data_IF_065403981356
#
_entry.id   IF_065403981356
#
_cell.length_a   1.000
_cell.length_b   1.000
_cell.length_c   1.000
_cell.angle_alpha   90.00
_cell.angle_beta   90.00
_cell.angle_gamma   90.00
#
_symmetry.space_group_name_H-M   'P 1'
#
loop_
_entity.id
_entity.type
_entity.pdbx_description
1 polymer ?
#
# COMPACT_ATOMS: atom_id res chain seq x y z
N UNK A 1 -3.57 -17.52 6.15
CA UNK A 1 -4.85 -17.16 6.76
C UNK A 1 -4.86 -15.54 6.10
N UNK A 2 -6.16 -15.28 5.41
CA UNK A 2 -6.80 -14.61 4.44
C UNK A 2 -6.08 -13.42 5.06
N UNK A 3 -6.69 -13.11 6.53
CA UNK A 3 -7.13 -11.57 6.99
C UNK A 3 -5.46 -11.36 7.45
N UNK A 4 -4.30 -11.48 7.44
CA UNK A 4 -3.13 -11.40 7.58
C UNK A 4 -2.44 -10.85 6.40
N UNK A 5 -2.54 -11.75 5.44
CA UNK A 5 -2.11 -11.72 4.26
C UNK A 5 -2.64 -10.79 3.50
N UNK A 6 -4.19 -10.17 3.76
CA UNK A 6 -4.74 -8.86 2.97
C UNK A 6 -3.98 -7.48 3.79
N UNK A 7 -3.83 -7.81 5.65
CA UNK A 7 -2.98 -6.45 6.17
C UNK A 7 -1.64 -6.60 5.34
N UNK A 8 -1.01 -7.60 5.35
CA UNK A 8 0.36 -7.48 5.06
C UNK A 8 0.69 -6.73 3.29
N UNK A 9 -0.24 -7.50 3.18
CA UNK A 9 -0.71 -6.76 1.00
C UNK A 9 -0.57 -5.36 1.22
N UNK A 10 -1.57 -5.01 2.41
CA UNK A 10 -1.71 -3.19 2.54
C UNK A 10 -0.88 -2.40 2.51
N UNK A 11 0.40 -3.24 3.58
CA UNK A 11 1.55 -2.32 4.38
C UNK A 11 2.38 -2.52 2.92
N UNK A 12 2.37 -3.56 2.23
CA UNK A 12 2.98 -3.01 1.26
C UNK A 12 2.87 -2.68 -0.20
N UNK A 13 1.46 -2.26 -0.43
CA UNK A 13 1.15 -1.72 -1.97
C UNK A 13 0.45 -0.23 -1.25
N UNK A 14 0.03 -0.06 -0.33
CA UNK A 14 -0.65 1.42 0.34
C UNK A 14 -2.08 1.25 -0.08
N UNK A 15 -2.50 0.25 -0.82
CA UNK A 15 -3.88 0.14 -1.58
C UNK A 15 -5.50 0.88 -0.72
N UNK A 16 -5.86 1.61 -0.92
CA UNK A 16 -7.03 1.21 0.27
C UNK A 16 -8.25 -0.01 0.34
N UNK A 17 -9.14 0.18 1.05
CA UNK A 17 -10.11 -1.15 1.36
C UNK A 17 -10.32 -1.03 0.11
N UNK A 18 -11.19 -0.17 -0.42
CA UNK A 18 -12.13 -0.52 -1.85
C UNK A 18 -11.53 -0.36 -3.07
N UNK A 19 -10.36 -0.13 -2.74
CA UNK A 19 -8.70 -0.64 -4.27
C UNK A 19 -8.53 -1.98 -4.07
N UNK A 20 -8.65 -2.37 -2.78
CA UNK A 20 -8.02 -4.24 -2.94
C UNK A 20 -9.30 -5.05 -3.18
N UNK A 21 -10.08 -4.32 -2.83
CA UNK A 21 -11.62 -5.13 -3.09
C UNK A 21 -12.04 -5.28 -4.17
N UNK A 22 -11.78 -4.75 -5.26
CA UNK A 22 -12.41 -4.51 -6.41
C UNK A 22 -10.59 -4.64 -7.38
N UNK A 23 -9.72 -5.18 -7.00
CA UNK A 23 -8.33 -5.36 -7.47
C UNK A 23 -8.68 -6.86 -8.06
N UNK A 24 -8.32 -6.57 -9.36
CA UNK A 24 -8.49 -7.75 -10.23
C UNK A 24 -7.04 -8.04 -11.44
N UNK A 25 -7.33 -8.86 -11.94
CA UNK A 25 -5.69 -9.44 -13.37
C UNK A 25 -5.70 -7.80 -14.36
N UNK A 26 -6.41 -7.76 -14.53
CA UNK A 26 -6.51 -6.30 -15.54
C UNK A 26 -5.50 -4.79 -15.03
N UNK A 27 -5.58 -5.44 -13.50
CA UNK A 27 -5.15 -3.80 -12.55
C UNK A 27 -3.69 -4.39 -13.10
N UNK A 28 -3.08 -5.82 -12.79
CA UNK A 28 -1.25 -6.11 -12.81
C UNK A 28 -1.17 -6.05 -14.00
N UNK A 29 -0.12 -5.31 -14.45
CA UNK A 29 0.86 -4.46 -15.85
C UNK A 29 1.89 -4.96 -15.46
N UNK A 30 3.33 -5.83 -16.39
CA UNK A 30 4.10 -6.00 -16.13
C UNK A 30 4.61 -4.72 -17.01
N UNK A 31 6.21 -4.36 -17.01
CA UNK A 31 7.15 -3.72 -18.04
C UNK A 31 7.75 -3.99 -18.70
N UNK A 32 8.45 -3.49 -19.31
CA UNK A 32 9.45 -4.16 -20.47
C UNK A 32 10.43 -4.38 -19.75
N UNK A 33 10.82 -4.58 -18.83
CA UNK A 33 11.81 -5.07 -17.31
C UNK A 33 11.24 -6.14 -17.07
N UNK A 34 10.13 -6.85 -17.23
CA UNK A 34 9.52 -8.00 -16.65
C UNK A 34 9.00 -7.89 -14.96
N UNK A 35 9.43 -6.45 -14.50
CA UNK A 35 8.61 -6.22 -13.20
C UNK A 35 6.99 -5.59 -13.26
N UNK A 36 6.62 -6.39 -11.90
CA UNK A 36 5.05 -6.22 -12.02
C UNK A 36 4.59 -4.90 -11.22
N UNK A 37 3.47 -4.33 -11.73
CA UNK A 37 2.99 -3.21 -11.03
C UNK A 37 1.42 -3.62 -10.96
N UNK A 38 1.36 -2.79 -10.03
CA UNK A 38 -0.41 -2.06 -10.21
C UNK A 38 -0.74 -0.92 -10.57
N UNK A 39 -1.54 -0.76 -11.76
CA UNK A 39 -2.15 0.33 -11.76
C UNK A 39 -3.68 0.31 -11.64
N UNK A 40 -3.91 1.38 -11.04
CA UNK A 40 -5.79 0.92 -10.07
C UNK A 40 -6.18 2.49 -9.84
N UNK A 41 -7.03 2.97 -10.68
CA UNK A 41 -8.14 3.89 -10.72
C UNK A 41 -8.94 3.66 -8.85
N UNK A 42 -8.88 5.09 -8.61
CA UNK A 42 -9.31 4.96 -6.96
C UNK A 42 -10.48 5.03 -7.03
N UNK A 43 -11.32 4.02 -6.30
CA UNK A 43 -12.96 3.60 -6.57
C UNK A 43 -13.52 5.28 -5.68
N UNK A 44 -13.24 5.73 -4.53
CA UNK A 44 -13.45 7.30 -4.09
C UNK A 44 -13.64 8.47 -4.61
N UNK A 45 -12.56 8.31 -5.96
CA UNK A 45 -12.58 9.86 -6.60
C UNK A 45 -13.16 9.04 -8.22
N UNK A 46 -13.49 8.46 -8.66
CA UNK A 46 -14.75 8.39 -9.76
C UNK A 46 -15.66 8.61 -9.46
N UNK A 47 -16.35 8.73 -9.01
CA UNK A 47 -17.81 9.48 -8.60
C UNK A 47 -17.06 10.96 -8.36
N UNK A 48 -16.22 11.83 -8.59
CA UNK A 48 -16.05 12.72 -8.06
C UNK A 48 -15.78 13.81 -9.16
N UNK A 49 -15.88 13.15 -10.43
CA UNK A 49 -15.46 13.91 -11.93
C UNK A 49 -13.65 14.50 -11.63
N UNK A 50 -12.96 14.06 -10.89
CA UNK A 50 -11.75 14.93 -10.74
C UNK A 50 -10.40 14.04 -11.56
N UNK A 51 -9.77 14.59 -12.04
CA UNK A 51 -8.88 13.73 -13.16
C UNK A 51 -8.34 12.39 -12.26
N UNK A 52 -8.28 11.21 -13.04
CA UNK A 52 -8.46 9.82 -11.93
C UNK A 52 -7.02 9.70 -11.32
N UNK A 53 -6.88 9.75 -10.14
CA UNK A 53 -5.76 9.41 -9.35
C UNK A 53 -5.33 8.03 -9.49
N UNK A 54 -4.74 7.62 -10.33
CA UNK A 54 -4.30 6.39 -10.41
C UNK A 54 -3.27 5.75 -9.66
N UNK A 55 -3.37 4.83 -8.73
CA UNK A 55 -1.99 4.20 -8.25
C UNK A 55 -1.34 3.41 -8.60
N UNK A 56 0.00 3.73 -9.02
CA UNK A 56 1.00 3.28 -9.89
C UNK A 56 1.86 2.81 -9.13
N UNK A 57 2.03 1.43 -8.54
CA UNK A 57 2.87 0.61 -7.26
C UNK A 57 3.47 -0.12 -7.80
N UNK A 58 5.01 -0.03 -7.60
CA UNK A 58 5.79 -1.10 -8.29
C UNK A 58 5.59 -2.39 -6.95
N UNK A 59 5.51 -3.52 -7.49
CA UNK A 59 5.05 -4.86 -6.32
C UNK A 59 6.42 -5.10 -6.31
N UNK A 60 6.45 -5.55 -4.82
CA UNK A 60 8.08 -5.82 -3.49
C UNK A 60 7.14 -7.41 -4.51
N UNK A 61 8.43 -7.95 -3.89
CA UNK A 61 8.09 -9.66 -3.74
C UNK A 61 7.34 -10.11 -2.99
N UNK A 62 7.17 -9.42 -1.42
CA UNK A 62 5.95 -9.78 -0.43
C UNK A 62 4.48 -9.72 -1.17
N UNK A 63 3.93 -8.90 -1.96
CA UNK A 63 2.32 -8.64 -2.24
C UNK A 63 2.43 -9.65 -3.82
N UNK A 64 3.87 -9.72 -4.42
CA UNK A 64 3.82 -10.94 -5.46
C UNK A 64 3.46 -12.19 -4.59
N UNK A 65 4.01 -12.93 -3.69
CA UNK A 65 3.76 -13.92 -3.15
C UNK A 65 2.34 -14.00 -2.78
N UNK A 66 1.95 -13.06 -2.03
CA UNK A 66 0.20 -12.71 -1.84
C UNK A 66 -0.49 -13.00 -2.89
N UNK A 67 -0.20 -12.42 -3.93
CA UNK A 67 -0.89 -12.62 -5.13
C UNK A 67 -0.97 -13.77 -6.00
N UNK A 68 -0.10 -14.58 -5.69
CA UNK A 68 0.22 -15.58 -6.28
C UNK A 68 -0.40 -16.96 -5.71
N UNK A 69 -0.09 -16.90 -4.42
CA UNK A 69 -0.90 -17.74 -3.12
C UNK A 69 -2.35 -18.08 -3.64
N UNK A 70 -2.87 -16.53 -3.87
CA UNK A 70 -4.21 -16.45 -3.77
C UNK A 70 -5.47 -16.61 -5.53
N UNK A 71 -4.04 -16.82 -6.01
CA UNK A 71 -4.21 -17.08 -7.97
C UNK A 71 -5.55 -18.08 -8.07
N UNK A 72 -5.40 -18.84 -7.64
CA UNK A 72 -6.60 -20.29 -7.70
C UNK A 72 -7.74 -20.29 -6.90
N UNK A 73 -7.27 -19.35 -5.81
CA UNK A 73 -8.31 -19.45 -4.22
C UNK A 73 -9.81 -19.85 -5.34
N UNK A 74 -10.65 -20.02 -4.82
CA UNK A 74 -12.05 -20.67 -5.39
C UNK A 74 -13.01 -19.18 -5.10
N UNK A 75 -13.06 -18.07 -4.26
CA UNK A 75 -13.69 -17.08 -4.61
C UNK A 75 -12.85 -16.05 -5.08
N UNK A 76 -11.44 -16.16 -5.25
CA UNK A 76 -10.99 -15.12 -6.22
C UNK A 76 -11.44 -15.76 -7.88
N UNK A 77 -11.30 -16.97 -8.25
CA UNK A 77 -11.67 -17.34 -9.42
C UNK A 77 -13.08 -17.06 -9.46
N UNK A 78 -14.19 -16.97 -9.08
CA UNK A 78 -15.48 -17.39 -9.20
C UNK A 78 -15.70 -15.17 -8.81
N UNK A 79 -15.07 -14.47 -8.07
CA UNK A 79 -15.18 -12.99 -8.61
C UNK A 79 -14.14 -12.08 -9.53
N UNK A 80 -13.29 -13.06 -9.92
CA UNK A 80 -12.56 -12.21 -10.76
C UNK A 80 -11.91 -11.56 -9.89
N UNK A 81 -11.11 -11.64 -9.05
CA UNK A 81 -10.53 -10.74 -7.65
C UNK A 81 -9.36 -11.26 -7.44
N UNK A 82 -8.42 -10.33 -7.03
CA UNK A 82 -6.90 -10.69 -6.74
C UNK A 82 -6.98 -11.76 -5.37
N UNK A 83 -7.87 -11.08 -4.43
CA UNK A 83 -8.06 -11.58 -3.04
C UNK A 83 -9.20 -11.75 -2.58
N UNK A 84 -9.29 -12.54 -1.75
CA UNK A 84 -10.57 -13.20 -1.13
C UNK A 84 -11.05 -12.04 -0.05
N UNK A 85 -11.41 -10.83 -0.49
CA UNK A 85 -11.87 -9.53 0.68
C UNK A 85 -12.84 -9.92 1.46
N UNK A 86 -13.14 -9.96 2.56
CA UNK A 86 -14.87 -9.76 3.25
C UNK A 86 -15.10 -8.19 3.25
N UNK A 87 -16.21 -7.94 3.61
CA UNK A 87 -16.37 -6.42 4.01
C UNK A 87 -16.04 -5.93 5.38
N UNK A 88 -15.40 -4.66 4.65
CA UNK A 88 -14.02 -3.55 6.06
C UNK A 88 -14.62 -3.67 7.17
N UNK A 89 -15.86 -3.84 6.84
CA UNK A 89 -16.49 -4.04 8.73
C UNK A 89 -16.27 -5.24 9.45
N UNK A 90 -16.06 -6.35 8.99
CA UNK A 90 -15.26 -8.04 9.15
C UNK A 90 -13.54 -7.42 9.20
N UNK A 91 -13.02 -6.97 8.33
CA UNK A 91 -11.82 -7.00 8.62
C UNK A 91 -11.58 -6.15 9.14
N UNK A 92 -11.54 -5.08 9.22
CA UNK A 92 -11.27 -4.10 10.84
C UNK A 92 -11.86 -4.61 12.38
N UNK A 93 -12.83 -6.06 12.83
CA UNK A 93 -12.81 -6.64 13.56
C UNK A 93 -12.12 -7.54 14.09
N UNK A 94 -11.61 -8.20 12.73
CA UNK A 94 -10.66 -8.99 13.14
C UNK A 94 -8.61 -8.44 13.21
N UNK A 95 -8.82 -7.51 12.47
CA UNK A 95 -7.76 -6.91 12.59
C UNK A 95 -7.50 -6.52 14.66
N UNK A 96 -8.39 -6.01 14.86
CA UNK A 96 -8.88 -5.78 16.16
C UNK A 96 -7.91 -6.34 16.90
N UNK A 97 -8.88 -8.01 16.46
CA UNK A 97 -8.46 -9.48 17.54
C UNK A 97 -7.17 -10.26 17.16
N UNK A 98 -6.83 -9.49 16.06
CA UNK A 98 -4.90 -10.01 15.50
C UNK A 98 -3.67 -8.71 16.91
N UNK A 99 -4.73 -7.48 16.80
CA UNK A 99 -3.68 -6.50 17.56
C UNK A 99 -3.95 -7.11 19.52
N UNK A 100 -5.21 -7.34 19.59
CA UNK A 100 -5.37 -8.20 20.63
C UNK A 100 -4.61 -9.37 21.25
N UNK A 101 -4.15 -10.11 20.16
CA UNK A 101 -3.81 -11.29 20.07
C UNK A 101 -2.29 -10.98 20.43
N UNK A 102 -1.35 -9.94 19.53
CA UNK A 102 -0.49 -9.76 19.99
C UNK A 102 0.40 -8.52 20.56
N UNK A 103 -0.71 -8.50 21.66
CA UNK A 103 -0.51 -7.27 22.97
C UNK A 103 -0.36 -5.74 21.79
N UNK A 104 -0.30 -5.73 20.52
CA UNK A 104 -0.57 -4.21 19.97
C UNK A 104 -1.69 -3.11 20.68
N UNK A 105 -1.19 -2.32 21.27
CA UNK A 105 -1.87 -1.71 21.61
C UNK A 105 -2.70 -0.81 20.81
N UNK A 106 -2.17 -0.56 19.74
CA UNK A 106 -2.73 0.55 18.35
C UNK A 106 -3.88 -0.22 17.64
N UNK A 107 -4.98 0.59 17.38
CA UNK A 107 -6.35 0.44 16.90
C UNK A 107 -5.52 -0.27 15.61
N UNK A 108 -5.54 -1.07 15.06
CA UNK A 108 -5.07 -2.07 13.45
C UNK A 108 -5.97 -1.54 12.79
N UNK A 109 -6.18 -0.98 11.84
CA UNK A 109 -7.61 -1.03 10.68
C UNK A 109 -6.67 -0.84 9.25
N UNK A 110 -7.10 -1.12 8.16
CA UNK A 110 -6.88 -0.82 6.88
C UNK A 110 -6.36 0.62 6.78
N UNK A 111 -6.58 0.84 7.38
CA UNK A 111 -6.49 2.74 6.69
C UNK A 111 -4.99 2.77 7.55
N UNK A 112 -4.69 1.86 8.73
CA UNK A 112 -2.80 2.20 9.28
C UNK A 112 -2.03 1.62 8.79
N UNK A 113 -2.89 0.18 7.86
CA UNK A 113 -1.71 -0.54 6.92
C UNK A 113 -1.12 0.54 5.23
N UNK A 114 -2.23 1.27 4.76
CA UNK A 114 -1.79 2.24 4.21
C UNK A 114 -1.23 3.57 4.81
N UNK A 115 -0.85 3.87 5.87
CA UNK A 115 -0.18 5.33 6.83
C UNK A 115 1.14 3.74 6.93
N UNK A 116 1.05 2.44 7.28
CA UNK A 116 2.61 1.65 7.00
C UNK A 116 3.12 1.86 6.30
N UNK A 117 2.77 1.82 4.80
CA UNK A 117 3.01 2.09 3.55
C UNK A 117 3.79 3.46 3.58
N UNK A 118 2.91 4.01 3.47
CA UNK A 118 3.36 5.69 3.12
C UNK A 118 4.92 6.25 4.05
N UNK A 119 4.59 6.10 5.57
CA UNK A 119 5.66 5.69 6.67
C UNK A 119 6.88 5.04 6.30
N UNK A 120 6.74 3.50 6.94
CA UNK A 120 7.69 2.64 6.88
C UNK A 120 8.19 2.23 5.93
N UNK A 121 7.57 2.30 4.95
CA UNK A 121 7.56 0.92 3.57
C UNK A 121 8.66 1.88 2.66
N UNK A 122 7.83 3.09 2.37
CA UNK A 122 8.79 4.11 1.42
C UNK A 122 9.38 5.71 2.36
N UNK A 123 8.89 6.08 2.59
CA UNK A 123 9.97 7.38 3.09
C UNK A 123 10.68 6.81 4.02
N UNK A 124 10.94 6.16 5.07
CA UNK A 124 11.65 5.61 5.54
C UNK A 124 12.80 4.55 4.76
N UNK A 125 12.51 4.54 3.86
CA UNK A 125 13.40 3.89 2.82
C UNK A 125 13.74 5.26 1.90
N UNK A 126 13.97 6.31 2.19
CA UNK A 126 13.93 7.44 1.10
C UNK A 126 13.48 7.46 0.01
N UNK A 127 12.53 7.13 -0.09
CA UNK A 127 11.06 7.01 -1.51
C UNK A 127 10.92 8.37 -1.30
N UNK A 128 11.33 8.98 -2.63
CA UNK A 128 10.62 10.86 -2.44
C UNK A 128 9.44 10.69 -2.62
N UNK A 129 8.80 11.77 -1.83
CA UNK A 129 7.21 12.14 -1.27
C UNK A 129 6.41 11.78 -2.60
N UNK A 130 7.45 12.92 -3.73
CA UNK A 130 5.82 12.76 -4.99
C UNK A 130 5.98 11.36 -5.49
N UNK A 131 6.81 10.16 -5.67
CA UNK A 131 6.48 9.03 -6.36
C UNK A 131 5.70 8.30 -4.54
N UNK A 132 6.20 8.56 -3.81
CA UNK A 132 4.59 8.07 -3.02
C UNK A 132 3.62 8.87 -2.61
N UNK A 133 3.21 9.90 -3.21
CA UNK A 133 1.76 10.83 -3.49
C UNK A 133 1.20 9.58 -4.90
N UNK A 134 2.35 9.46 -5.92
CA UNK A 134 1.61 9.04 -6.89
C UNK A 134 1.43 7.01 -6.93
N UNK A 135 1.98 6.33 -6.04
CA UNK A 135 2.13 5.47 -5.57
C UNK A 135 0.51 5.00 -4.78
N UNK A 136 0.46 6.05 -3.81
CA UNK A 136 -0.75 6.21 -2.94
C UNK A 136 -2.28 6.92 -3.46
N UNK A 137 -1.94 7.08 -4.91
CA UNK A 137 -2.98 7.89 -5.75
C UNK A 137 -3.44 9.55 -5.57
N UNK A 138 -2.69 9.82 -4.59
CA UNK A 138 -3.22 10.87 -3.97
C UNK A 138 -3.19 12.01 -5.55
N UNK A 139 -4.52 13.03 -5.09
CA UNK A 139 -4.66 14.23 -5.95
C UNK A 139 -3.82 15.55 -5.75
N UNK A 140 -3.35 15.19 -4.96
CA UNK A 140 -2.14 16.53 -4.86
C UNK A 140 -0.82 15.89 -3.36
N UNK A 141 0.06 16.47 -3.70
CA UNK A 141 1.36 15.78 -2.65
C UNK A 141 0.81 16.82 -1.26
N UNK A 142 -0.05 17.14 -1.38
CA UNK A 142 -0.33 17.75 -0.02
C UNK A 142 -0.93 17.03 0.89
N UNK A 143 -1.50 15.78 0.44
CA UNK A 143 -2.11 14.95 1.23
C UNK A 143 -0.85 14.11 1.99
N UNK A 144 0.14 13.76 0.97
CA UNK A 144 1.32 12.95 1.25
C UNK A 144 1.79 13.49 2.66
N UNK A 145 2.19 14.96 2.08
CA UNK A 145 3.06 15.86 3.72
C UNK A 145 2.68 15.41 4.73
N UNK A 146 1.49 14.91 4.73
CA UNK A 146 0.81 14.26 6.40
C UNK A 146 1.82 13.02 6.77
N UNK A 147 2.50 12.25 5.53
CA UNK A 147 3.30 11.33 6.64
C UNK A 147 4.71 11.65 6.51
N UNK A 148 5.19 13.23 5.85
CA UNK A 148 6.70 13.28 5.71
C UNK A 148 6.62 13.91 7.16
N UNK A 149 5.68 14.23 8.03
CA UNK A 149 5.95 14.84 9.84
C UNK A 149 6.12 13.96 10.48
N UNK A 150 6.34 12.59 10.29
CA UNK A 150 6.51 11.94 11.27
C UNK A 150 8.37 11.39 10.88
N UNK A 151 9.15 11.92 10.37
CA UNK A 151 10.15 11.50 9.77
C UNK A 151 11.53 12.60 9.78
N UNK A 152 11.73 13.07 11.04
CA UNK A 152 12.77 13.67 11.72
C UNK A 152 14.25 12.77 11.11
N UNK A 153 14.09 11.57 11.73
CA UNK A 153 15.13 10.68 11.46
C UNK A 153 16.04 10.96 10.16
N UNK A 154 15.25 11.32 8.85
CA UNK A 154 15.59 11.33 7.68
C UNK A 154 16.45 12.09 7.22
N UNK A 155 15.95 13.53 7.94
CA UNK A 155 16.99 14.50 7.83
C UNK A 155 18.45 14.30 8.08
N UNK A 156 18.76 14.03 9.45
CA UNK A 156 19.68 13.91 9.73
C UNK A 156 21.03 12.56 8.76
N UNK A 157 19.81 11.23 8.04
CA UNK A 157 20.57 10.66 7.45
C UNK A 157 21.04 11.05 6.05
N UNK A 158 19.80 11.85 5.01
CA UNK A 158 20.03 12.41 3.80
C UNK A 158 21.57 13.75 4.34
N UNK A 159 21.46 14.43 5.38
CA UNK A 159 22.47 15.30 6.04
C UNK A 159 23.93 14.58 5.95
N UNK A 160 24.04 13.35 6.34
CA UNK A 160 25.23 12.45 6.45
C UNK A 160 25.77 11.62 4.88
N UNK A 161 24.86 10.99 4.39
CA UNK A 161 25.09 10.76 2.78
C UNK A 161 25.78 12.10 2.53
N UNK A 162 25.02 13.44 2.60
CA UNK A 162 25.64 14.63 1.64
C UNK A 162 27.23 14.71 2.34
N UNK A 163 27.76 14.63 3.56
CA UNK A 163 28.30 14.85 4.09
C UNK A 163 29.95 13.67 3.67
N UNK A 164 29.30 12.45 3.54
CA UNK A 164 30.50 11.19 3.00
C UNK A 164 30.66 11.28 1.51
N UNK A 165 29.26 12.07 0.57
CA UNK A 165 29.99 12.07 -0.52
C UNK A 165 30.64 13.63 -0.62
N UNK A 166 30.64 14.53 0.09
CA UNK A 166 31.51 15.68 0.06
C UNK A 166 32.73 15.51 0.24
N UNK A 167 33.59 14.39 0.82
CA UNK A 167 34.32 14.01 1.74
C UNK A 167 35.05 14.91 2.65
N UNK A 168 34.41 15.11 3.55
CA UNK A 168 34.88 16.72 4.25
C UNK A 168 35.38 15.73 5.87
#
# INVERSE_FOLDING_TARGET
LPKRDYLTFCCFTGLAFSDVATLSGENLVQDNLGDWWIRKGRVKLEHRRKASSISNIPLLPVPLAILEKYREHPICVKKGCCLPVMCNQKMNSYLKEIADFCGIKKNLTTHVARHTFGTTVTLANNVPLQDVSVMLGHASTRMTQHYARVMNSSLKEAMNNVKERLEW
#
